data_IF_795313961465
#
_entry.id   IF_795313961465
#
_cell.length_a   1.000
_cell.length_b   1.000
_cell.length_c   1.000
_cell.angle_alpha   90.00
_cell.angle_beta   90.00
_cell.angle_gamma   90.00
#
_symmetry.space_group_name_H-M   'P 1'
#
loop_
_entity.id
_entity.type
_entity.pdbx_description
1 polymer ?
#
# COMPACT_ATOMS: atom_id res chain seq x y z
N UNK A 1 -42.81 1.85 -5.10
CA UNK A 1 -41.44 2.29 -5.54
C UNK A 1 -40.72 3.22 -4.64
N UNK A 2 -39.83 3.27 -4.40
CA UNK A 2 -39.16 3.69 -3.54
C UNK A 2 -38.30 5.35 -4.46
N UNK A 3 -38.62 6.18 -4.38
CA UNK A 3 -38.08 7.10 -5.31
C UNK A 3 -36.57 7.81 -4.42
N UNK A 4 -35.69 7.95 -5.83
CA UNK A 4 -34.27 7.72 -5.63
C UNK A 4 -33.73 9.37 -4.31
N UNK A 5 -35.01 10.18 -4.81
CA UNK A 5 -34.70 11.18 -3.12
C UNK A 5 -35.65 10.76 -1.95
N UNK A 6 -35.82 9.58 -1.30
CA UNK A 6 -36.36 9.08 -0.68
C UNK A 6 -34.82 8.19 0.15
N UNK A 7 -33.65 7.76 -0.91
CA UNK A 7 -33.11 6.90 -0.64
C UNK A 7 -31.80 7.84 0.35
N UNK A 8 -32.03 8.85 -0.47
CA UNK A 8 -30.55 10.16 0.13
C UNK A 8 -31.03 10.80 1.04
N UNK A 9 -32.28 10.75 1.86
CA UNK A 9 -32.54 11.58 2.99
C UNK A 9 -31.36 11.51 4.36
N UNK A 10 -31.04 12.29 4.70
CA UNK A 10 -29.30 12.40 5.49
C UNK A 10 -30.05 12.28 7.06
N UNK A 11 -31.69 12.03 7.33
CA UNK A 11 -31.75 11.19 8.29
C UNK A 11 -32.09 9.88 7.90
N UNK A 12 -31.40 9.10 7.34
CA UNK A 12 -31.76 7.72 6.96
C UNK A 12 -30.27 6.87 6.97
N UNK A 13 -29.55 6.05 7.18
CA UNK A 13 -28.40 4.93 7.25
C UNK A 13 -27.85 5.56 5.89
N UNK A 14 -28.54 5.10 4.95
CA UNK A 14 -28.28 5.09 3.19
C UNK A 14 -27.96 6.62 3.18
N UNK A 15 -28.68 7.48 3.49
CA UNK A 15 -28.35 9.37 3.38
C UNK A 15 -27.40 9.29 4.03
N UNK A 16 -26.57 9.07 5.31
CA UNK A 16 -25.64 9.08 6.01
C UNK A 16 -23.93 8.93 5.38
N UNK A 17 -24.59 7.24 4.74
CA UNK A 17 -23.67 6.32 3.81
C UNK A 17 -23.36 7.69 2.68
N UNK A 18 -24.29 7.78 2.05
CA UNK A 18 -23.81 8.67 1.00
C UNK A 18 -23.17 10.08 1.12
N UNK A 19 -23.62 10.69 2.20
CA UNK A 19 -23.11 11.64 2.37
C UNK A 19 -21.75 11.95 2.76
N UNK A 20 -21.12 10.61 3.40
CA UNK A 20 -19.79 10.51 3.60
C UNK A 20 -18.83 10.34 2.39
N UNK A 21 -20.12 9.32 1.35
CA UNK A 21 -19.07 9.67 -0.05
C UNK A 21 -19.38 10.92 -1.44
N UNK A 22 -19.67 11.79 -0.52
CA UNK A 22 -19.89 12.89 -1.39
C UNK A 22 -18.16 13.51 -1.87
N UNK A 23 -17.87 13.33 -1.13
CA UNK A 23 -16.18 13.81 -1.27
C UNK A 23 -15.45 12.98 -1.98
N UNK A 24 -15.47 11.76 -2.38
CA UNK A 24 -15.18 10.96 -3.81
C UNK A 24 -15.98 11.06 -4.80
N UNK A 25 -17.40 11.43 -4.84
CA UNK A 25 -18.09 11.35 -5.73
C UNK A 25 -17.74 13.51 -6.56
N UNK A 26 -17.03 13.89 -5.91
CA UNK A 26 -17.25 15.57 -6.51
C UNK A 26 -16.07 14.72 -7.60
N UNK A 27 -15.51 14.22 -7.72
CA UNK A 27 -14.47 13.71 -9.00
C UNK A 27 -15.67 13.48 -10.17
N UNK A 28 -16.85 12.87 -10.42
CA UNK A 28 -17.74 12.05 -10.85
C UNK A 28 -18.88 13.15 -11.57
N UNK A 29 -19.13 12.30 -12.73
CA UNK A 29 -20.56 13.20 -13.17
C UNK A 29 -21.57 12.90 -12.65
N UNK A 30 -23.05 13.66 -11.95
CA UNK A 30 -23.75 13.06 -11.36
C UNK A 30 -24.19 11.84 -11.52
N UNK A 31 -24.83 11.51 -12.65
CA UNK A 31 -25.05 10.07 -12.88
C UNK A 31 -24.09 8.76 -13.01
N UNK A 32 -22.78 9.02 -12.93
CA UNK A 32 -21.84 7.88 -12.77
C UNK A 32 -21.35 7.90 -11.30
N UNK A 33 -21.94 9.07 -10.47
CA UNK A 33 -21.59 8.95 -8.90
C UNK A 33 -22.94 8.09 -7.99
N UNK A 34 -24.11 8.58 -8.50
CA UNK A 34 -24.92 7.64 -8.49
C UNK A 34 -25.08 6.01 -8.39
N UNK A 35 -24.52 5.63 -9.48
CA UNK A 35 -24.19 4.32 -10.23
C UNK A 35 -23.76 3.76 -9.42
N UNK A 36 -22.16 4.72 -9.08
CA UNK A 36 -21.31 3.51 -8.08
C UNK A 36 -21.65 3.56 -6.68
N UNK A 37 -22.23 4.58 -6.24
CA UNK A 37 -22.75 4.46 -4.85
C UNK A 37 -23.83 3.25 -5.14
N UNK A 38 -24.79 3.37 -5.39
CA UNK A 38 -25.71 2.16 -5.79
C UNK A 38 -25.18 0.30 -5.76
N UNK A 39 -23.83 0.79 -6.89
CA UNK A 39 -22.68 -0.81 -6.58
C UNK A 39 -22.24 -1.22 -5.33
N UNK A 40 -21.76 0.37 -4.90
CA UNK A 40 -21.21 0.28 -3.51
C UNK A 40 -22.14 -0.29 -2.28
N UNK A 41 -23.42 0.32 -2.02
CA UNK A 41 -24.25 -0.13 -1.55
C UNK A 41 -24.70 -1.81 -1.66
N UNK A 42 -24.80 -1.95 -3.23
CA UNK A 42 -25.01 -3.32 -2.64
C UNK A 42 -24.31 -4.68 -2.42
N UNK A 43 -22.87 -4.11 -2.44
CA UNK A 43 -21.43 -4.82 -2.23
C UNK A 43 -21.69 -4.96 -0.48
N UNK A 44 -22.45 -3.60 -0.14
CA UNK A 44 -21.72 -3.25 1.38
C UNK A 44 -23.31 -4.10 2.35
N UNK A 45 -24.56 -4.12 1.63
CA UNK A 45 -25.62 -4.72 2.05
C UNK A 45 -25.78 -6.88 1.67
N UNK A 46 -25.30 -7.13 0.90
CA UNK A 46 -25.03 -8.64 0.31
C UNK A 46 -23.73 -9.14 1.11
N UNK A 47 -24.15 -10.41 1.54
CA UNK A 47 -22.65 -11.29 2.37
C UNK A 47 -21.43 -11.81 0.98
N UNK A 48 -22.02 -11.49 -0.32
CA UNK A 48 -21.39 -11.86 -1.20
C UNK A 48 -21.15 -11.48 -2.43
N UNK A 49 -20.40 -10.57 -3.17
CA UNK A 49 -20.41 -9.81 -4.97
C UNK A 49 -20.05 -10.71 -5.70
N UNK A 50 -20.27 -11.30 -6.02
CA UNK A 50 -19.75 -12.45 -7.21
C UNK A 50 -19.71 -12.18 -8.53
N UNK A 51 -20.48 -10.96 -8.87
CA UNK A 51 -20.72 -10.24 -9.95
C UNK A 51 -21.62 -9.14 -10.31
N UNK A 52 -21.52 -8.08 -11.02
CA UNK A 52 -22.28 -6.77 -11.17
C UNK A 52 -23.81 -7.56 -11.67
N UNK A 53 -23.96 -9.19 -12.42
CA UNK A 53 -24.81 -9.01 -12.68
C UNK A 53 -25.81 -9.96 -11.77
N UNK A 54 -24.77 -10.62 -10.74
CA UNK A 54 -25.66 -10.92 -8.95
C UNK A 54 -26.20 -9.99 -8.54
N UNK A 55 -25.40 -8.91 -8.09
CA UNK A 55 -25.48 -7.21 -7.40
C UNK A 55 -27.20 -7.16 -8.04
N UNK A 56 -26.94 -6.75 -9.41
CA UNK A 56 -27.96 -6.30 -10.10
C UNK A 56 -29.29 -7.28 -9.60
N UNK A 57 -29.11 -8.68 -9.99
CA UNK A 57 -30.23 -9.60 -9.64
C UNK A 57 -31.04 -9.73 -8.22
N UNK A 58 -30.21 -9.53 -7.44
CA UNK A 58 -30.77 -9.73 -5.80
C UNK A 58 -30.69 -8.34 -5.09
N UNK A 59 -30.31 -7.40 -5.61
CA UNK A 59 -30.29 -6.04 -5.11
C UNK A 59 -30.64 -4.98 -5.44
N UNK A 60 -30.04 -4.58 -6.73
CA UNK A 60 -30.15 -3.22 -7.52
C UNK A 60 -31.54 -3.22 -8.54
N UNK A 61 -32.24 -4.45 -9.24
CA UNK A 61 -33.46 -4.37 -9.56
C UNK A 61 -34.33 -3.99 -9.05
N UNK A 62 -34.11 -4.22 -7.82
CA UNK A 62 -35.73 -3.64 -6.53
C UNK A 62 -35.30 -2.37 -6.03
N UNK A 63 -34.30 -1.91 -6.05
CA UNK A 63 -34.30 -0.29 -5.92
C UNK A 63 -33.93 0.70 -6.66
N UNK A 64 -33.87 0.40 -8.09
CA UNK A 64 -33.23 1.56 -9.14
C UNK A 64 -33.84 1.12 -10.28
N UNK A 65 -34.70 1.97 -11.30
CA UNK A 65 -34.82 1.65 -12.53
C UNK A 65 -33.51 1.22 -13.68
N UNK A 66 -32.20 1.51 -12.63
CA UNK A 66 -31.21 1.41 -14.01
C UNK A 66 -31.13 0.37 -14.43
N UNK A 67 -31.04 -0.48 -16.05
CA UNK A 67 -30.72 -1.34 -16.38
C UNK A 67 -29.38 -1.75 -16.06
N UNK A 68 -29.23 -3.38 -16.01
CA UNK A 68 -27.73 -3.74 -15.90
C UNK A 68 -27.01 -3.26 -16.68
N UNK A 69 -27.35 -2.79 -18.08
CA UNK A 69 -26.26 -2.18 -18.42
C UNK A 69 -25.39 -0.99 -18.58
N UNK A 70 -26.23 -0.39 -17.51
CA UNK A 70 -25.45 0.88 -16.90
C UNK A 70 -24.93 0.59 -15.93
N UNK A 71 -24.86 -0.19 -15.25
CA UNK A 71 -23.91 -0.96 -13.96
C UNK A 71 -22.39 -1.29 -15.01
N UNK A 72 -22.71 -2.39 -15.71
CA UNK A 72 -21.10 -3.00 -16.82
C UNK A 72 -20.74 -1.58 -17.86
N UNK A 73 -21.79 -0.58 -17.88
CA UNK A 73 -20.68 0.88 -18.22
C UNK A 73 -20.22 1.71 -17.59
N UNK A 74 -20.70 1.82 -16.34
CA UNK A 74 -20.60 2.61 -15.43
C UNK A 74 -18.93 1.41 -14.94
N UNK A 75 -18.67 0.79 -14.55
CA UNK A 75 -17.75 -0.24 -14.22
C UNK A 75 -16.58 -0.34 -15.42
N UNK A 76 -17.04 -0.11 -16.81
CA UNK A 76 -15.87 -0.66 -18.22
C UNK A 76 -15.34 1.01 -18.17
N UNK A 77 -16.00 1.65 -18.25
CA UNK A 77 -15.92 3.24 -19.19
C UNK A 77 -15.94 4.65 -18.43
N UNK A 78 -16.33 4.47 -17.27
CA UNK A 78 -16.35 5.58 -15.90
C UNK A 78 -15.13 6.30 -16.06
N UNK A 79 -14.82 7.29 -16.07
CA UNK A 79 -13.84 8.35 -16.43
C UNK A 79 -12.97 8.43 -14.62
N UNK A 80 -12.54 7.78 -13.86
CA UNK A 80 -11.99 7.39 -12.81
C UNK A 80 -10.62 8.04 -12.68
N UNK A 81 -10.11 9.27 -12.04
CA UNK A 81 -9.57 9.75 -11.57
C UNK A 81 -9.34 9.16 -10.25
N UNK A 82 -8.03 7.76 -10.25
CA UNK A 82 -7.53 7.30 -9.30
C UNK A 82 -6.07 8.05 -8.64
N UNK A 83 -5.84 8.72 -8.94
CA UNK A 83 -4.91 9.81 -8.53
C UNK A 83 -5.60 10.73 -7.49
N UNK A 84 -6.70 11.40 -7.71
CA UNK A 84 -7.43 12.18 -7.04
C UNK A 84 -8.38 11.21 -5.83
N UNK A 85 -8.64 10.26 -6.26
CA UNK A 85 -9.46 8.94 -5.31
C UNK A 85 -8.38 8.94 -4.10
N UNK A 86 -7.36 8.30 -4.52
CA UNK A 86 -5.73 8.03 -3.36
C UNK A 86 -5.76 9.18 -2.66
N UNK A 87 -5.47 10.40 -3.06
CA UNK A 87 -4.97 11.83 -2.44
C UNK A 87 -6.49 11.68 -1.41
N UNK A 88 -7.59 11.88 -2.20
CA UNK A 88 -8.83 12.12 -0.95
C UNK A 88 -8.68 10.80 0.16
N UNK A 89 -8.34 9.53 -0.26
CA UNK A 89 -8.46 8.89 0.88
C UNK A 89 -7.31 9.26 1.84
N UNK A 90 -6.14 9.68 1.67
CA UNK A 90 -5.36 10.25 2.32
C UNK A 90 -5.38 11.32 3.38
N UNK A 91 -6.17 11.88 2.49
CA UNK A 91 -6.81 13.36 3.23
C UNK A 91 -7.69 13.08 4.28
N UNK A 92 -8.90 12.29 4.24
CA UNK A 92 -9.84 11.59 5.14
C UNK A 92 -8.93 10.97 6.20
N UNK A 93 -8.34 9.73 5.92
CA UNK A 93 -7.83 8.82 6.51
C UNK A 93 -6.86 9.76 7.95
N UNK A 94 -6.11 10.69 7.33
CA UNK A 94 -5.32 11.39 8.82
C UNK A 94 -6.13 12.04 9.21
N UNK A 95 -7.35 12.76 9.14
CA UNK A 95 -8.01 13.24 9.62
C UNK A 95 -9.09 12.25 10.62
N UNK A 96 -8.67 11.22 10.72
CA UNK A 96 -9.10 10.47 11.66
C UNK A 96 -8.25 10.15 13.03
N UNK A 97 -6.87 10.39 13.04
CA UNK A 97 -5.52 10.21 13.97
C UNK A 97 -6.49 11.70 15.28
N UNK A 98 -6.71 11.03 16.57
CA UNK A 98 -7.02 11.95 17.23
C UNK A 98 -5.09 12.97 17.61
N UNK A 99 -5.67 14.17 17.90
CA UNK A 99 -4.53 15.22 18.31
C UNK A 99 -3.71 14.76 19.53
N UNK A 100 -4.08 13.64 20.33
CA UNK A 100 -2.84 13.19 21.02
C UNK A 100 -2.16 11.83 20.32
N UNK A 101 -2.31 12.06 19.04
CA UNK A 101 -1.71 10.74 18.21
C UNK A 101 -1.17 11.25 16.94
N UNK A 102 -0.99 12.62 16.94
CA UNK A 102 -0.71 13.31 15.84
C UNK A 102 0.72 13.07 15.61
N UNK A 103 1.57 13.02 16.90
CA UNK A 103 3.31 13.01 16.74
C UNK A 103 3.74 11.58 16.77
N UNK A 104 2.56 10.70 16.53
CA UNK A 104 3.09 9.43 16.18
C UNK A 104 3.12 9.33 14.34
N UNK A 105 4.02 8.34 14.16
CA UNK A 105 4.50 7.79 12.82
C UNK A 105 3.17 7.29 12.38
N UNK A 106 3.20 7.81 10.67
CA UNK A 106 2.07 6.85 9.78
C UNK A 106 2.75 6.09 9.15
N UNK A 107 2.41 4.94 8.78
CA UNK A 107 3.44 3.83 7.99
C UNK A 107 2.66 3.64 5.87
N UNK A 108 3.02 3.93 5.36
CA UNK A 108 2.86 3.26 3.72
C UNK A 108 3.09 1.95 3.80
N UNK A 109 2.39 0.74 3.82
CA UNK A 109 2.78 -0.33 3.96
C UNK A 109 2.37 -0.90 2.12
N UNK A 110 3.50 -1.74 1.54
CA UNK A 110 3.39 -1.64 0.27
C UNK A 110 3.86 -3.54 -0.29
N UNK A 111 3.14 -3.47 -0.80
CA UNK A 111 2.99 -5.58 -1.32
C UNK A 111 2.50 -5.74 -2.61
N UNK A 112 2.50 -7.01 -2.81
CA UNK A 112 2.23 -7.40 -4.36
C UNK A 112 0.51 -8.51 -3.92
N UNK A 113 -0.22 -8.45 -4.69
CA UNK A 113 -0.90 -9.38 -4.50
C UNK A 113 -1.45 -10.00 -5.55
N UNK A 114 -1.68 -11.45 -6.07
CA UNK A 114 -1.92 -12.20 -7.30
C UNK A 114 -3.12 -12.97 -6.97
N UNK A 115 -3.91 -12.64 -8.49
CA UNK A 115 -5.53 -12.80 -8.95
C UNK A 115 -5.02 -14.01 -9.88
N UNK A 116 -5.12 -15.39 -9.60
CA UNK A 116 -5.27 -16.12 -10.89
C UNK A 116 -6.48 -16.21 -11.55
N UNK A 117 -6.08 -16.50 -12.40
CA UNK A 117 -7.13 -16.51 -13.94
C UNK A 117 -7.14 -18.03 -14.98
N UNK A 118 -8.21 -18.12 -15.23
CA UNK A 118 -8.29 -19.44 -15.96
C UNK A 118 -8.48 -18.89 -17.11
N UNK A 119 -7.21 -19.42 -18.64
CA UNK A 119 -7.09 -19.22 -19.55
C UNK A 119 -6.05 -18.32 -19.94
N UNK A 120 -6.15 -17.74 -21.00
CA UNK A 120 -4.86 -16.75 -21.41
C UNK A 120 -5.29 -15.46 -22.17
N UNK A 121 -7.01 -15.80 -22.56
CA UNK A 121 -7.19 -14.42 -23.28
C UNK A 121 -7.89 -13.52 -22.32
N UNK A 122 -7.80 -13.09 -21.07
CA UNK A 122 -7.44 -11.93 -20.80
C UNK A 122 -6.07 -11.33 -20.88
N UNK A 123 -6.78 -9.80 -20.85
CA UNK A 123 -5.63 -8.54 -21.41
C UNK A 123 -4.59 -8.67 -20.20
N UNK A 124 -3.43 -8.63 -20.35
CA UNK A 124 -2.47 -8.60 -19.05
C UNK A 124 -2.02 -9.90 -17.94
N UNK A 125 -2.83 -10.50 -18.29
CA UNK A 125 -1.88 -12.07 -17.44
C UNK A 125 -1.08 -12.46 -18.20
N UNK A 126 -0.25 -13.16 -17.42
CA UNK A 126 1.13 -13.64 -17.06
C UNK A 126 1.30 -14.54 -16.04
N UNK A 127 2.32 -14.95 -16.55
CA UNK A 127 2.95 -16.35 -15.96
C UNK A 127 3.37 -15.57 -14.65
N UNK A 128 2.81 -16.38 -13.39
CA UNK A 128 3.35 -15.09 -12.04
C UNK A 128 4.51 -16.73 -11.04
N UNK A 129 5.03 -16.30 -10.65
CA UNK A 129 5.76 -17.41 -9.80
C UNK A 129 5.01 -16.71 -8.43
N UNK A 130 4.97 -17.64 -7.69
CA UNK A 130 3.88 -17.74 -6.33
C UNK A 130 4.24 -18.67 -5.36
N UNK A 131 5.28 -18.18 -4.49
CA UNK A 131 5.74 -19.03 -3.13
C UNK A 131 4.87 -20.13 -2.43
N UNK A 132 3.47 -19.49 -2.36
CA UNK A 132 2.16 -19.90 -1.88
C UNK A 132 1.56 -21.58 -2.68
N UNK A 133 2.22 -21.73 -3.82
CA UNK A 133 1.48 -22.38 -4.89
C UNK A 133 1.59 -24.40 -4.61
N UNK A 134 0.36 -24.53 -3.88
CA UNK A 134 0.46 -26.10 -3.92
C UNK A 134 0.23 -26.63 -4.85
N UNK A 135 0.01 -26.24 -5.75
CA UNK A 135 -0.66 -27.35 -7.48
C UNK A 135 0.17 -27.94 -8.42
N UNK A 136 1.67 -28.02 -7.64
CA UNK A 136 2.83 -28.71 -8.18
C UNK A 136 3.69 -27.92 -9.18
N UNK A 137 3.65 -26.76 -9.52
CA UNK A 137 4.21 -25.82 -10.09
C UNK A 137 4.24 -24.74 -9.30
N UNK A 138 5.17 -24.50 -9.15
CA UNK A 138 5.47 -22.65 -8.27
C UNK A 138 5.16 -21.26 -8.88
N UNK A 139 4.07 -21.71 -9.79
CA UNK A 139 3.60 -20.64 -11.27
C UNK A 139 2.13 -20.88 -11.06
N UNK A 140 1.58 -19.85 -11.45
CA UNK A 140 -0.06 -19.56 -11.64
C UNK A 140 -0.42 -18.38 -12.56
N UNK A 141 -0.81 -18.53 -13.64
CA UNK A 141 -1.49 -17.67 -14.69
C UNK A 141 -2.60 -16.67 -13.79
N UNK A 142 -2.08 -15.17 -14.19
CA UNK A 142 -2.84 -14.37 -13.38
C UNK A 142 -2.47 -13.14 -13.34
N UNK A 143 -3.00 -12.04 -12.52
CA UNK A 143 -2.93 -10.80 -12.38
C UNK A 143 -2.00 -10.56 -11.42
N UNK A 144 -0.81 -9.69 -11.25
CA UNK A 144 -0.03 -8.97 -10.19
C UNK A 144 -1.01 -7.50 -10.08
N UNK A 145 -1.17 -7.07 -8.97
CA UNK A 145 -1.60 -5.57 -8.32
C UNK A 145 -0.48 -5.02 -7.06
N UNK A 146 0.12 -4.72 -7.41
CA UNK A 146 0.96 -3.53 -6.81
C UNK A 146 -0.11 -2.93 -5.47
N UNK A 147 0.13 -2.89 -4.49
CA UNK A 147 -0.74 -2.73 -3.29
C UNK A 147 0.00 -0.97 -2.42
N UNK A 148 -0.59 -0.02 -1.72
CA UNK A 148 -0.51 0.58 -1.10
C UNK A 148 -1.44 0.62 -0.24
N UNK A 149 -0.50 0.48 1.15
CA UNK A 149 -1.88 0.91 2.71
C UNK A 149 -1.73 2.09 3.30
N UNK A 150 -2.28 2.77 3.63
CA UNK A 150 -1.70 3.44 4.73
C UNK A 150 -2.39 3.33 5.97
N UNK A 151 -1.26 3.34 7.11
CA UNK A 151 -1.91 2.60 8.53
C UNK A 151 -1.47 3.91 9.04
N UNK A 152 -2.51 4.37 9.95
CA UNK A 152 -2.85 5.49 11.14
C UNK A 152 -2.81 4.93 12.61
N UNK A 153 -2.23 5.95 13.45
CA UNK A 153 -2.39 5.18 14.75
C UNK A 153 -4.40 6.22 15.68
N UNK A 154 -4.59 4.85 16.16
CA UNK A 154 -5.95 5.47 16.69
C UNK A 154 -5.70 5.00 18.14
N UNK A 155 -6.83 5.29 18.73
CA UNK A 155 -6.67 4.41 20.29
C UNK A 155 -7.84 3.20 20.04
N UNK A 156 -7.28 2.19 20.50
CA UNK A 156 -7.90 1.07 20.74
C UNK A 156 -7.91 0.52 22.60
N UNK A 157 -8.84 1.12 22.99
CA UNK A 157 -9.36 1.33 24.30
C UNK A 157 -8.13 2.29 24.76
N UNK A 158 -7.36 1.41 25.89
CA UNK A 158 -6.22 2.87 26.29
C UNK A 158 -5.03 2.46 25.42
N UNK A 159 -4.74 1.68 24.17
CA UNK A 159 -3.64 0.97 23.27
C UNK A 159 -3.69 2.02 22.18
N UNK A 160 -1.93 2.45 21.98
CA UNK A 160 -1.90 3.00 20.22
C UNK A 160 -2.58 1.83 19.69
N UNK A 161 -2.91 1.57 18.63
CA UNK A 161 -3.39 0.89 17.29
C UNK A 161 -2.95 1.48 16.11
N UNK A 162 -3.17 0.77 15.03
CA UNK A 162 -3.01 1.20 13.67
C UNK A 162 -4.02 1.00 13.00
N UNK A 163 -4.82 1.85 12.09
CA UNK A 163 -5.79 1.46 11.57
C UNK A 163 -5.55 1.40 10.00
N UNK A 164 -5.98 0.44 9.09
CA UNK A 164 -5.09 -0.43 8.01
C UNK A 164 -6.17 0.15 6.73
N UNK A 165 -6.14 1.04 6.10
CA UNK A 165 -6.85 1.87 4.76
C UNK A 165 -6.16 1.32 3.72
N UNK A 166 -6.62 0.98 2.71
CA UNK A 166 -6.25 0.70 1.51
C UNK A 166 -6.28 2.01 0.68
N UNK A 167 -4.92 2.70 0.29
CA UNK A 167 -5.04 3.44 -0.86
C UNK A 167 -5.21 3.20 -2.22
N UNK A 168 -5.10 2.01 -2.75
CA UNK A 168 -4.93 1.50 -3.68
C UNK A 168 -4.19 0.63 -4.63
N UNK A 169 -4.91 0.03 -5.62
CA UNK A 169 -3.87 -1.36 -6.37
C UNK A 169 -3.81 -0.81 -7.89
N UNK A 170 -2.71 -1.21 -8.29
CA UNK A 170 -2.46 -0.96 -9.71
C UNK A 170 -1.83 -2.24 -10.18
N UNK A 171 -2.62 -2.38 -11.87
CA UNK A 171 -2.10 -4.11 -12.15
C UNK A 171 -0.45 -3.65 -12.90
N UNK A 172 0.29 -4.56 -12.36
CA UNK A 172 1.32 -4.93 -13.30
C UNK A 172 1.12 -5.37 -14.77
N UNK A 173 1.57 -3.81 -15.50
CA UNK A 173 1.66 -4.56 -17.10
C UNK A 173 2.90 -5.37 -17.84
N UNK A 174 4.28 -5.70 -17.23
CA UNK A 174 5.59 -5.75 -17.45
C UNK A 174 6.12 -4.52 -18.14
N UNK A 175 5.11 -3.29 -18.38
CA UNK A 175 5.85 -2.45 -18.45
C UNK A 175 7.07 -1.51 -17.82
N UNK A 176 6.62 -1.55 -16.63
CA UNK A 176 8.08 -1.15 -15.51
C UNK A 176 7.44 -1.88 -14.72
N UNK A 177 8.55 -2.55 -13.60
CA UNK A 177 8.82 -2.95 -12.25
C UNK A 177 8.13 -2.77 -11.29
N UNK A 178 7.17 -3.82 -10.69
CA UNK A 178 6.35 -3.73 -9.27
C UNK A 178 7.12 -2.54 -8.09
N UNK A 179 8.41 -2.29 -8.60
CA UNK A 179 9.37 -1.54 -7.41
C UNK A 179 8.78 0.07 -8.15
N UNK A 180 8.94 0.59 -9.46
CA UNK A 180 8.68 1.59 -10.31
C UNK A 180 7.03 2.15 -9.92
N UNK A 181 6.38 1.02 -10.09
CA UNK A 181 4.76 0.87 -9.52
C UNK A 181 4.47 1.54 -8.42
N UNK A 182 4.96 0.45 -7.21
CA UNK A 182 5.09 1.23 -6.46
C UNK A 182 6.04 2.09 -5.78
N UNK A 183 6.98 2.69 -6.33
CA UNK A 183 7.23 4.14 -6.54
C UNK A 183 6.75 5.64 -6.69
N UNK A 184 5.90 5.00 -7.76
CA UNK A 184 4.99 6.16 -8.25
C UNK A 184 3.94 6.48 -7.62
N UNK A 185 3.33 5.13 -6.85
CA UNK A 185 1.98 5.69 -5.75
C UNK A 185 2.54 6.13 -4.89
N UNK A 186 3.67 6.03 -4.01
CA UNK A 186 4.33 6.29 -3.26
C UNK A 186 4.58 8.29 -3.34
N UNK A 187 5.28 8.46 -4.50
CA UNK A 187 4.90 10.05 -4.61
C UNK A 187 4.11 10.79 -4.98
N UNK A 188 3.01 9.70 -5.81
CA UNK A 188 1.36 10.61 -5.84
C UNK A 188 1.08 11.31 -4.37
N UNK A 189 1.34 10.06 -3.34
CA UNK A 189 0.21 10.60 -2.11
C UNK A 189 1.41 11.00 -1.12
N UNK A 190 2.61 11.35 -1.41
CA UNK A 190 3.52 11.91 -0.45
C UNK A 190 3.22 13.57 -0.10
N UNK A 191 2.86 14.00 -1.54
CA UNK A 191 2.63 15.78 -1.11
C UNK A 191 1.19 15.84 -0.18
N UNK A 192 0.76 15.06 0.05
CA UNK A 192 -0.95 15.18 1.55
C UNK A 192 -0.27 14.46 2.86
N UNK A 193 0.83 13.86 2.71
CA UNK A 193 1.35 14.12 4.32
C UNK A 193 2.60 15.69 4.74
N UNK A 194 2.53 16.72 4.03
CA UNK A 194 2.99 18.10 4.48
C UNK A 194 2.90 17.98 5.86
N UNK A 195 2.40 18.06 6.71
CA UNK A 195 1.74 18.37 8.22
C UNK A 195 2.13 17.09 8.97
N UNK A 196 2.66 15.90 8.37
CA UNK A 196 3.34 14.46 8.89
C UNK A 196 4.87 15.28 9.28
N UNK A 197 5.19 14.54 10.69
CA UNK A 197 6.68 14.84 10.62
C UNK A 197 7.37 13.30 10.21
N UNK A 198 6.55 12.27 10.59
CA UNK A 198 7.29 10.58 10.34
C UNK A 198 6.46 10.02 9.26
N UNK A 199 6.65 9.64 7.95
CA UNK A 199 6.05 8.98 7.19
C UNK A 199 7.29 7.62 7.17
N UNK A 200 6.60 6.23 7.62
CA UNK A 200 7.66 5.55 7.24
C UNK A 200 6.90 4.41 6.04
N UNK A 201 7.41 3.90 5.54
CA UNK A 201 7.44 3.02 4.66
C UNK A 201 7.50 1.68 4.77
N UNK A 202 6.63 0.55 4.97
CA UNK A 202 7.22 -0.71 5.42
C UNK A 202 7.33 -1.56 4.04
N UNK A 203 7.94 -2.60 3.82
CA UNK A 203 7.91 -3.64 3.00
C UNK A 203 8.88 -4.79 3.14
N UNK A 204 8.28 -5.85 2.71
CA UNK A 204 9.19 -6.98 2.67
C UNK A 204 10.57 -6.87 1.62
N UNK A 205 10.94 -8.14 1.70
CA UNK A 205 12.39 -8.25 1.40
C UNK A 205 12.87 -7.92 -0.05
N UNK A 206 11.71 -8.29 -0.68
CA UNK A 206 11.38 -7.97 -2.05
C UNK A 206 11.29 -6.67 -2.98
N UNK A 207 10.82 -5.88 -1.99
CA UNK A 207 10.71 -4.59 -2.29
C UNK A 207 11.49 -3.57 -1.56
N UNK A 208 12.68 -4.50 -0.84
CA UNK A 208 13.80 -3.60 -0.15
C UNK A 208 14.86 -3.67 -1.31
N UNK A 209 14.94 -2.53 -2.42
CA UNK A 209 15.55 -2.52 -3.33
C UNK A 209 16.07 -1.18 -3.46
N UNK A 210 17.50 -0.90 -4.10
CA UNK A 210 17.38 0.74 -4.03
C UNK A 210 16.56 1.61 -4.92
N UNK A 211 15.99 0.86 -6.11
CA UNK A 211 14.56 1.55 -7.06
C UNK A 211 13.54 2.54 -5.63
N UNK A 212 13.29 1.31 -4.42
CA UNK A 212 12.30 2.04 -3.72
C UNK A 212 13.26 2.77 -2.75
N UNK A 213 14.06 2.22 -2.00
CA UNK A 213 14.56 2.77 -0.75
C UNK A 213 15.07 4.52 -1.45
N UNK A 214 15.27 4.26 -2.63
CA UNK A 214 16.33 5.64 -3.37
C UNK A 214 15.30 7.19 -2.96
N UNK A 215 13.73 6.45 -2.80
CA UNK A 215 12.63 7.71 -2.76
C UNK A 215 12.25 8.14 -1.28
N UNK A 216 13.23 8.10 -0.47
CA UNK A 216 13.14 8.76 1.26
C UNK A 216 14.07 9.68 0.91
N UNK A 217 14.95 9.81 -0.36
CA UNK A 217 16.10 11.28 -0.42
C UNK A 217 15.16 12.70 -1.18
N UNK A 218 13.82 11.76 -1.77
CA UNK A 218 12.84 12.68 -2.23
C UNK A 218 12.18 13.94 -1.06
N UNK A 219 12.06 13.15 0.05
CA UNK A 219 11.40 13.99 1.06
C UNK A 219 11.64 13.70 2.19
N UNK A 220 11.64 14.51 3.06
CA UNK A 220 12.87 15.36 4.48
C UNK A 220 11.89 14.24 5.47
N UNK A 221 10.61 13.73 5.83
CA UNK A 221 9.51 13.18 5.89
C UNK A 221 9.29 12.13 5.82
N UNK A 222 10.29 11.60 5.29
CA UNK A 222 9.75 9.83 4.55
C UNK A 222 11.26 8.85 5.10
N UNK A 223 10.92 8.02 5.79
CA UNK A 223 11.88 6.94 5.99
C UNK A 223 11.32 5.35 5.21
N UNK A 224 12.27 4.81 5.81
CA UNK A 224 11.85 3.48 5.03
C UNK A 224 12.27 2.15 6.24
N UNK A 225 11.44 1.45 6.64
CA UNK A 225 11.87 -0.10 7.44
C UNK A 225 11.36 -1.21 6.13
N UNK A 226 12.48 -1.64 6.19
CA UNK A 226 11.99 -2.81 5.30
C UNK A 226 13.21 -4.30 5.69
N UNK A 227 12.49 -5.46 5.24
CA UNK A 227 12.82 -6.89 5.59
C UNK A 227 14.38 -6.79 4.54
N UNK A 228 15.40 -7.33 4.83
CA UNK A 228 16.88 -7.75 4.15
C UNK A 228 16.87 -9.22 4.47
N UNK A 229 17.64 -9.78 3.36
CA UNK A 229 17.92 -11.46 3.77
C UNK A 229 18.75 -11.33 4.16
N UNK A 230 18.92 -12.66 4.78
CA UNK A 230 20.22 -12.55 5.74
C UNK A 230 21.70 -12.82 4.77
N UNK A 231 21.62 -13.47 3.71
CA UNK A 231 22.71 -13.26 2.85
C UNK A 231 23.02 -11.79 2.76
N UNK A 232 22.30 -11.17 2.69
CA UNK A 232 22.26 -9.32 2.23
C UNK A 232 23.96 -9.21 2.46
N UNK A 233 24.77 -8.34 1.67
CA UNK A 233 26.26 -8.10 2.01
C UNK A 233 26.19 -7.03 2.82
N UNK A 234 26.32 -6.43 3.64
CA UNK A 234 26.95 -4.91 4.49
C UNK A 234 28.15 -4.96 4.99
N UNK A 235 28.67 -3.89 4.88
CA UNK A 235 30.04 -3.47 5.32
C UNK A 235 29.98 -2.27 6.23
N UNK A 236 31.25 -2.05 7.04
CA UNK A 236 31.25 -1.20 7.86
C UNK A 236 31.50 0.45 6.95
N UNK A 237 30.83 1.48 7.43
CA UNK A 237 31.44 3.01 6.79
C UNK A 237 33.07 2.66 6.69
N UNK A 238 33.15 3.69 5.55
CA UNK A 238 34.54 3.90 5.11
C UNK A 238 35.33 4.68 5.81
N UNK A 239 36.57 4.01 6.28
CA UNK A 239 37.29 4.79 7.16
C UNK A 239 37.81 5.90 7.08
N UNK A 240 38.04 6.90 7.54
CA UNK A 240 38.59 8.08 7.29
C UNK A 240 39.96 8.15 6.57
N UNK A 241 39.98 9.33 5.65
CA UNK A 241 40.86 9.74 4.72
C UNK A 241 42.25 9.47 5.67
N UNK A 242 43.32 8.88 4.94
CA UNK A 242 44.37 8.93 5.63
C UNK A 242 45.47 10.28 5.12
N UNK A 243 44.93 10.62 3.92
CA UNK A 243 45.86 11.29 2.83
C UNK A 243 46.93 10.79 2.40
N UNK A 244 47.03 9.65 2.20
CA UNK A 244 47.65 9.07 1.44
C UNK A 244 47.67 8.83 0.22
N UNK A 245 48.95 8.43 -0.70
CA UNK A 245 48.56 8.11 -2.00
C UNK A 245 47.37 7.29 -2.64
N UNK A 246 46.69 7.32 -3.56
CA UNK A 246 45.69 6.02 -3.74
C UNK A 246 44.37 6.62 -3.28
N UNK A 247 43.43 5.53 -4.35
CA UNK A 247 42.02 5.91 -3.76
C UNK A 247 41.32 5.79 -3.00
N UNK A 248 40.58 6.43 -2.12
CA UNK A 248 40.02 6.52 -1.23
C UNK A 248 39.02 4.93 -0.79
N UNK A 249 38.90 4.42 0.26
CA UNK A 249 38.25 3.11 0.29
C UNK A 249 36.71 3.41 0.14
N UNK A 250 36.08 2.76 -0.62
CA UNK A 250 34.59 2.83 -0.83
C UNK A 250 33.75 2.53 0.32
N UNK A 251 34.37 1.62 1.27
CA UNK A 251 33.31 0.49 2.29
C UNK A 251 34.60 0.20 3.61
N UNK A 252 34.41 -0.39 4.64
CA UNK A 252 35.09 -0.88 5.42
C UNK A 252 35.39 -2.14 5.06
N UNK A 253 35.22 -3.07 6.61
CA UNK A 253 35.31 -4.41 6.65
C UNK A 253 34.05 -5.30 6.35
N UNK A 254 33.91 -6.45 5.21
CA UNK A 254 32.40 -7.01 5.16
C UNK A 254 32.03 -7.47 6.66
N UNK A 255 30.60 -7.13 6.55
CA UNK A 255 30.51 -7.22 8.13
C UNK A 255 29.73 -8.80 7.93
N UNK A 256 29.69 -9.75 9.21
CA UNK A 256 28.48 -11.38 9.23
C UNK A 256 27.31 -10.66 10.00
N UNK A 257 26.19 -11.20 9.93
CA UNK A 257 25.38 -11.51 11.24
C UNK A 257 25.65 -11.90 12.41
N UNK A 258 26.31 -12.96 12.33
CA UNK A 258 26.76 -14.13 13.27
C UNK A 258 27.95 -13.87 14.31
N UNK A 259 28.66 -12.32 13.75
CA UNK A 259 29.99 -12.14 14.23
C UNK A 259 30.48 -10.83 14.63
N UNK A 260 29.53 -9.82 14.15
CA UNK A 260 29.92 -8.37 13.60
C UNK A 260 28.69 -7.39 14.66
N UNK A 261 27.90 -8.35 15.52
CA UNK A 261 26.42 -7.64 15.64
C UNK A 261 26.92 -7.70 17.52
N UNK A 262 26.78 -6.86 17.63
CA UNK A 262 26.58 -6.85 19.57
C UNK A 262 25.01 -6.86 19.86
N UNK A 263 24.37 -8.27 20.23
CA UNK A 263 23.12 -8.27 20.92
C UNK A 263 22.45 -7.47 22.28
N UNK A 264 21.52 -6.69 22.33
CA UNK A 264 21.35 -6.29 23.74
C UNK A 264 21.28 -7.09 24.39
N UNK A 265 21.34 -7.27 25.96
CA UNK A 265 20.84 -8.25 26.97
C UNK A 265 19.60 -8.03 27.38
N UNK A 266 18.67 -7.09 26.65
CA UNK A 266 17.41 -7.65 26.80
C UNK A 266 16.52 -8.08 26.01
N UNK A 267 15.29 -8.77 25.92
CA UNK A 267 14.48 -8.96 25.09
C UNK A 267 13.84 -8.18 24.85
N UNK A 268 13.39 -7.62 23.31
CA UNK A 268 11.90 -6.94 22.70
C UNK A 268 11.35 -8.34 22.41
N UNK A 269 9.79 -8.57 22.81
CA UNK A 269 9.51 -9.35 22.87
C UNK A 269 10.07 -10.82 23.22
N UNK A 270 10.12 -11.78 21.93
CA UNK A 270 11.13 -13.21 21.95
C UNK A 270 12.63 -13.14 22.18
N UNK A 271 12.81 -12.00 20.95
CA UNK A 271 14.56 -12.03 20.56
C UNK A 271 15.07 -10.60 20.90
N UNK A 272 16.14 -11.15 21.06
CA UNK A 272 17.84 -10.27 21.45
C UNK A 272 17.59 -9.55 20.19
N UNK A 273 17.80 -8.01 20.09
CA UNK A 273 18.04 -7.58 18.84
C UNK A 273 19.84 -6.92 19.09
N UNK A 274 20.06 -6.78 17.89
CA UNK A 274 21.35 -6.05 17.40
C UNK A 274 21.00 -5.23 16.58
N UNK A 275 21.98 -3.67 16.67
CA UNK A 275 21.48 -2.49 15.93
C UNK A 275 22.90 -2.23 15.33
N UNK A 276 22.98 -1.90 14.51
CA UNK A 276 24.56 -1.38 13.60
C UNK A 276 24.26 -0.22 12.67
N UNK A 277 25.25 0.07 12.32
CA UNK A 277 25.00 1.38 11.26
C UNK A 277 26.15 0.62 10.38
N UNK A 278 25.38 0.16 9.25
CA UNK A 278 26.30 -0.36 7.98
C UNK A 278 26.10 0.06 6.92
N UNK A 279 26.79 0.11 5.52
CA UNK A 279 26.94 0.17 3.97
C UNK A 279 26.36 -1.00 3.60
N UNK A 280 24.87 -0.67 2.82
CA UNK A 280 24.25 -1.92 2.39
C UNK A 280 24.31 -2.10 1.00
N UNK A 281 25.11 -2.98 0.24
CA UNK A 281 25.23 -3.15 -0.78
C UNK A 281 23.78 -3.40 -1.78
N UNK A 282 23.18 -3.88 -1.29
CA UNK A 282 22.03 -3.95 -2.15
C UNK A 282 20.82 -2.94 -2.12
N UNK A 283 21.70 -1.56 -1.65
CA UNK A 283 20.88 0.16 -1.48
C UNK A 283 22.17 1.02 -2.18
N UNK A 284 22.69 0.25 -3.07
CA UNK A 284 23.60 0.69 -3.91
C UNK A 284 25.12 1.55 -2.28
N UNK A 285 25.41 0.84 -1.66
CA UNK A 285 26.03 0.91 -0.47
C UNK A 285 25.66 2.41 0.06
N UNK A 286 24.28 2.46 0.08
CA UNK A 286 23.55 3.28 1.35
C UNK A 286 23.63 3.06 2.69
N UNK A 287 24.17 4.26 3.56
CA UNK A 287 24.37 4.23 4.80
C UNK A 287 22.92 4.11 5.38
N UNK A 288 22.82 2.69 6.34
CA UNK A 288 21.53 2.32 6.77
C UNK A 288 21.46 1.74 8.89
N UNK A 289 20.52 1.70 9.41
CA UNK A 289 20.70 1.26 10.67
C UNK A 289 20.33 -0.33 9.93
N UNK A 290 20.83 -1.21 10.27
CA UNK A 290 20.52 -2.38 10.57
C UNK A 290 20.05 -3.02 12.01
N UNK A 291 18.65 -3.88 11.91
CA UNK A 291 18.56 -4.22 12.89
C UNK A 291 18.58 -6.08 12.88
N UNK A 292 18.94 -6.85 13.61
CA UNK A 292 19.03 -8.29 13.24
C UNK A 292 18.44 -8.43 14.98
N UNK A 293 17.94 -9.64 14.47
CA UNK A 293 17.00 -10.59 15.66
C UNK A 293 17.81 -12.02 16.12
N UNK A 294 18.19 -12.27 17.07
CA UNK A 294 18.80 -13.41 17.50
C UNK A 294 17.49 -14.55 18.33
#
# INVERSE_FOLDING_TARGET
>A
PCTIKTLYNEKTLIGRLHQYFLIYFETFSVPTADTLFLLILSILTLESAHSIRFLYQHFLSGITEKSLNVFYYACSYAKVDYSRFMNTTVRITLKLIPDSLQTQPVFLCVDDTMVSKFGTKFENVSKLFDHAAHNGSNYLNGHCFVSVMLCVPVWNRDKVSYLSVPLGYRMWQKKESKLELAASMIRQVMPEFYSKDHVIILCDSWYTKQNLVSIVDEYPNLDLIGNARIDSVMYDPAPAQTGRRGRPAKHGKRLSVETDFTFSNEKIGDYYTGVRRVLAKIFGNREVLAYVTA
#
